data_IF_433918821630
#
_entry.id   IF_433918821630
#
_cell.length_a   1.000
_cell.length_b   1.000
_cell.length_c   1.000
_cell.angle_alpha   90.00
_cell.angle_beta   90.00
_cell.angle_gamma   90.00
#
_symmetry.space_group_name_H-M   'P 1'
#
loop_
_entity.id
_entity.type
_entity.pdbx_description
1 polymer ?
#
# COMPACT_ATOMS: atom_id res chain seq x y z
N UNK A 1 -11.58 -17.69 -7.31
CA UNK A 1 -10.31 -17.07 -7.37
C UNK A 1 -11.09 -15.70 -7.72
N UNK A 2 -10.49 -14.81 -6.26
CA UNK A 2 -11.06 -13.53 -6.59
C UNK A 2 -9.78 -12.44 -7.19
N UNK A 3 -9.91 -11.76 -8.20
CA UNK A 3 -8.83 -11.01 -9.34
C UNK A 3 -9.53 -9.45 -8.48
N UNK A 4 -8.31 -8.39 -7.67
CA UNK A 4 -8.33 -7.06 -7.46
C UNK A 4 -7.05 -6.67 -7.70
N UNK A 5 -7.62 -5.34 -8.53
CA UNK A 5 -6.94 -3.82 -8.30
C UNK A 5 -5.99 -3.21 -7.25
N UNK A 6 -4.54 -3.18 -7.16
CA UNK A 6 -4.73 -1.69 -6.30
C UNK A 6 -3.70 -0.53 -6.99
N UNK A 7 -4.06 0.44 -6.07
CA UNK A 7 -3.50 1.41 -6.52
C UNK A 7 -2.21 1.62 -5.68
N UNK A 8 -0.67 2.09 -5.88
CA UNK A 8 0.16 2.34 -4.95
C UNK A 8 0.74 3.62 -4.95
N UNK A 9 0.10 4.84 -4.12
CA UNK A 9 0.74 5.93 -4.58
C UNK A 9 1.64 6.36 -4.17
N UNK A 10 2.47 7.03 -5.08
CA UNK A 10 3.55 7.72 -4.83
C UNK A 10 3.77 8.91 -4.69
N UNK A 11 4.26 9.70 -4.05
CA UNK A 11 4.50 11.51 -3.66
C UNK A 11 5.69 11.51 -3.00
N UNK A 12 6.61 12.76 -3.67
CA UNK A 12 7.96 13.24 -2.77
C UNK A 12 8.92 11.83 -2.16
N UNK A 13 9.16 10.73 -2.87
CA UNK A 13 9.90 9.73 -2.41
C UNK A 13 8.99 8.55 -0.91
N UNK A 14 7.37 9.28 -1.17
CA UNK A 14 7.16 8.54 -0.10
C UNK A 14 5.81 7.78 -0.71
N UNK A 15 5.49 6.51 -0.36
CA UNK A 15 4.65 5.43 -0.47
C UNK A 15 2.84 6.07 0.41
N UNK A 16 1.98 5.77 0.34
CA UNK A 16 0.47 5.78 1.15
C UNK A 16 0.46 4.71 1.32
N UNK A 17 0.54 4.12 2.79
CA UNK A 17 -0.04 2.99 3.27
C UNK A 17 -0.66 3.22 3.89
N UNK A 18 -2.09 1.86 3.79
CA UNK A 18 -3.32 2.09 4.55
C UNK A 18 -3.71 1.12 5.58
N UNK A 19 -4.33 1.13 7.01
CA UNK A 19 -4.13 0.35 7.87
C UNK A 19 -6.03 -0.27 8.13
N UNK A 20 -5.87 -1.68 8.05
CA UNK A 20 -7.08 -2.36 8.38
C UNK A 20 -8.18 -1.81 9.25
N UNK A 21 -8.77 -1.64 9.27
CA UNK A 21 -10.13 -1.28 10.30
C UNK A 21 -10.81 -2.86 11.08
N UNK A 22 -10.77 -2.38 12.65
CA UNK A 22 -10.53 -3.56 13.23
C UNK A 22 -12.09 -4.52 13.23
N UNK A 23 -13.05 -4.13 12.00
CA UNK A 23 -14.20 -4.58 11.92
C UNK A 23 -14.27 -5.54 10.61
N UNK A 24 -12.96 -5.60 9.86
CA UNK A 24 -12.44 -6.21 8.91
C UNK A 24 -11.90 -7.47 9.24
N UNK A 25 -11.93 -8.49 8.02
CA UNK A 25 -10.59 -9.94 8.28
C UNK A 25 -9.63 -9.08 7.94
N UNK A 26 -8.63 -10.46 9.10
CA UNK A 26 -7.26 -9.58 9.62
C UNK A 26 -6.98 -8.41 9.86
N UNK A 27 -7.89 -8.07 11.21
CA UNK A 27 -8.02 -6.48 11.59
C UNK A 27 -6.63 -5.88 11.84
N UNK A 28 -6.47 -4.89 12.11
CA UNK A 28 -5.45 -3.69 12.52
C UNK A 28 -3.94 -4.33 11.68
N UNK A 29 -4.05 -4.97 10.57
CA UNK A 29 -3.15 -5.36 9.98
C UNK A 29 -2.79 -4.07 8.65
N UNK A 30 -1.67 -4.30 8.01
CA UNK A 30 -1.90 -2.95 6.96
C UNK A 30 -1.44 -4.02 5.95
N UNK A 31 -2.79 -3.53 4.89
CA UNK A 31 -3.02 -4.67 3.75
C UNK A 31 -3.01 -4.65 2.70
N UNK A 32 -2.79 -5.19 1.54
CA UNK A 32 -3.47 -5.10 0.25
C UNK A 32 -4.09 -7.07 -0.08
N UNK A 33 -5.07 -7.54 -0.54
CA UNK A 33 -5.89 -8.27 -0.44
C UNK A 33 -6.19 -9.60 -1.46
N UNK A 34 -5.81 -10.52 -1.77
CA UNK A 34 -5.26 -11.82 -2.42
C UNK A 34 -5.15 -11.85 -3.96
N UNK A 35 -4.12 -12.00 -4.79
CA UNK A 35 -4.03 -11.59 -6.42
C UNK A 35 -3.92 -10.46 -6.52
N UNK A 36 -2.92 -9.68 -6.56
CA UNK A 36 -3.43 -7.90 -6.66
C UNK A 36 -2.65 -7.69 -8.28
N UNK A 37 -2.84 -7.20 -8.71
CA UNK A 37 -2.64 -6.14 -10.18
C UNK A 37 -2.39 -5.24 -9.94
N UNK A 38 -1.16 -4.74 -9.35
CA UNK A 38 -0.69 -3.15 -8.53
C UNK A 38 -0.37 -2.28 -9.88
N UNK A 39 -1.03 -1.01 -9.71
CA UNK A 39 -0.37 -0.31 -10.36
C UNK A 39 -0.10 1.09 -9.50
N UNK A 40 1.14 1.43 -10.24
CA UNK A 40 1.91 2.91 -9.48
C UNK A 40 1.40 3.86 -10.46
N UNK A 41 1.14 4.70 -9.19
CA UNK A 41 0.41 5.92 -9.26
C UNK A 41 1.54 7.16 -8.74
N UNK A 42 1.42 8.54 -9.72
CA UNK A 42 1.91 9.81 -9.13
C UNK A 42 0.60 10.31 -8.31
N UNK A 43 0.73 10.62 -7.10
CA UNK A 43 -0.12 11.92 -6.43
C UNK A 43 -0.12 13.08 -7.13
N UNK A 44 -1.16 13.97 -8.00
CA UNK A 44 -1.57 14.79 -8.33
C UNK A 44 -1.64 16.53 -7.40
N UNK A 45 -2.73 15.77 -6.63
CA UNK A 45 -2.98 17.00 -5.76
C UNK A 45 -4.55 16.49 -5.33
N UNK A 46 -5.17 17.12 -4.37
CA UNK A 46 -6.05 16.66 -3.68
C UNK A 46 -6.38 16.55 -2.65
N UNK A 47 -6.94 15.90 -1.94
CA UNK A 47 -7.65 15.63 -0.72
C UNK A 47 -8.09 14.17 -0.30
N UNK A 48 -7.52 13.21 0.60
CA UNK A 48 -7.20 12.18 0.97
C UNK A 48 -8.53 12.34 1.70
N UNK A 49 -9.45 11.54 1.82
CA UNK A 49 -10.63 10.92 2.50
C UNK A 49 -10.36 9.38 3.02
N UNK A 50 -10.83 8.84 4.19
CA UNK A 50 -10.70 7.70 4.55
C UNK A 50 -12.23 7.24 4.75
N UNK A 51 -12.31 6.44 3.75
CA UNK A 51 -13.43 5.21 3.32
C UNK A 51 -14.11 4.43 4.69
N UNK A 52 -12.71 3.07 4.27
CA UNK A 52 -13.05 2.07 5.25
C UNK A 52 -12.09 1.57 6.12
N UNK A 53 -10.84 2.48 5.86
CA UNK A 53 -9.39 2.26 5.98
C UNK A 53 -9.68 2.33 8.09
N UNK A 54 -8.74 2.08 8.78
CA UNK A 54 -8.27 2.63 10.29
C UNK A 54 -7.67 3.93 10.50
N UNK A 55 -6.71 4.00 9.34
CA UNK A 55 -5.58 4.98 8.80
C UNK A 55 -5.05 4.70 7.78
N UNK A 56 -4.22 6.09 7.01
CA UNK A 56 -3.95 6.25 5.80
C UNK A 56 -2.14 6.84 6.05
N UNK A 57 -0.99 6.81 6.17
CA UNK A 57 0.00 7.42 6.33
C UNK A 57 1.09 7.46 4.73
N UNK A 58 1.96 8.71 4.63
CA UNK A 58 2.66 8.32 3.90
C UNK A 58 3.92 8.17 4.58
N UNK A 59 4.72 7.12 4.30
CA UNK A 59 5.86 6.56 4.60
C UNK A 59 7.07 6.57 3.82
N UNK A 60 8.50 6.60 4.10
CA UNK A 60 9.32 6.84 3.46
C UNK A 60 9.51 5.28 2.46
N UNK A 61 10.13 5.27 0.99
CA UNK A 61 10.00 3.48 1.26
C UNK A 61 11.01 2.65 1.22
N UNK A 62 12.03 3.48 2.28
CA UNK A 62 13.31 2.95 2.57
C UNK A 62 12.44 2.46 4.47
N UNK A 63 11.84 2.63 4.65
CA UNK A 63 11.22 2.23 6.40
C UNK A 63 9.88 1.65 6.25
N UNK A 64 9.45 1.08 4.43
CA UNK A 64 8.07 0.36 4.74
C UNK A 64 8.65 -1.38 5.13
N UNK A 65 9.83 -1.54 5.54
CA UNK A 65 10.39 -2.95 6.16
C UNK A 65 9.97 -3.06 7.41
N UNK A 66 9.77 -1.74 8.37
CA UNK A 66 9.87 -1.75 9.92
C UNK A 66 8.28 -2.37 9.76
N UNK A 67 7.21 -2.16 9.05
CA UNK A 67 5.70 -1.88 9.30
C UNK A 67 5.28 -3.76 9.16
N UNK A 68 3.93 -3.61 10.31
CA UNK A 68 3.55 -4.82 10.85
C UNK A 68 2.50 -5.69 9.33
N UNK A 69 2.86 -6.18 8.44
CA UNK A 69 2.17 -6.07 6.90
C UNK A 69 1.56 -7.47 7.19
N UNK A 70 0.53 -7.65 6.59
CA UNK A 70 -0.70 -8.76 6.86
C UNK A 70 0.55 -9.85 6.00
N UNK A 71 0.32 -11.03 5.94
CA UNK A 71 1.17 -12.25 5.44
C UNK A 71 0.92 -12.60 3.51
N UNK A 72 -0.34 -11.82 3.23
CA UNK A 72 -0.25 -11.71 1.74
C UNK A 72 0.91 -10.88 1.22
N UNK A 73 1.11 -10.02 1.55
CA UNK A 73 1.80 -8.66 1.31
C UNK A 73 3.31 -8.50 1.45
N UNK A 74 4.03 -9.30 1.86
CA UNK A 74 5.19 -10.20 2.00
C UNK A 74 5.93 -9.62 0.84
N UNK A 75 5.25 -10.08 -0.30
CA UNK A 75 6.23 -9.79 -1.64
C UNK A 75 6.14 -8.77 -2.45
N UNK A 76 4.91 -7.71 -1.77
CA UNK A 76 4.80 -6.60 -2.26
C UNK A 76 5.87 -5.36 -1.83
N UNK A 77 6.78 -5.46 -1.12
CA UNK A 77 8.05 -4.71 -0.66
C UNK A 77 8.86 -4.78 -1.77
N UNK A 78 9.20 -6.23 -2.33
CA UNK A 78 10.04 -6.85 -3.50
C UNK A 78 9.50 -5.61 -4.81
N UNK A 79 8.14 -5.74 -4.85
CA UNK A 79 7.34 -4.90 -5.78
C UNK A 79 7.59 -3.73 -6.25
N UNK A 80 7.51 -3.59 -4.78
CA UNK A 80 7.52 -1.57 -4.98
C UNK A 80 8.98 -1.12 -5.43
N UNK A 81 9.84 -2.16 -4.66
CA UNK A 81 11.57 -1.34 -4.87
C UNK A 81 11.28 -1.98 -6.37
N UNK A 82 11.26 -2.58 -6.88
CA UNK A 82 11.71 -3.15 -8.21
C UNK A 82 10.73 -2.04 -9.45
N UNK A 83 9.63 -1.84 -9.15
CA UNK A 83 8.92 -0.43 -10.01
C UNK A 83 9.35 0.62 -9.91
N UNK A 84 9.59 1.32 -8.70
CA UNK A 84 10.16 2.93 -7.97
C UNK A 84 11.80 2.52 -8.73
N UNK A 85 12.35 1.26 -8.96
CA UNK A 85 13.88 1.15 -9.64
C UNK A 85 13.61 1.34 -11.05
N UNK A 86 12.66 1.31 -11.64
CA UNK A 86 12.52 1.89 -13.15
C UNK A 86 12.02 3.08 -13.65
N UNK A 87 11.35 4.02 -12.15
CA UNK A 87 11.23 5.19 -12.62
C UNK A 87 12.11 6.14 -12.48
N UNK A 88 13.43 5.97 -12.06
CA UNK A 88 14.85 6.35 -12.08
C UNK A 88 15.62 6.43 -13.19
#
# INVERSE_FOLDING_TARGET
MLHVTCAIIEHDNKILICQRSASMKLPLRWEFPLRLYPFLCKWTGGSLAIAEHAQAIWVDKNELQHYDWAEADAPVDGFIRHELAKLN
#
